data_IF_378109288643
#
_entry.id   IF_378109288643
#
_cell.length_a   1.000
_cell.length_b   1.000
_cell.length_c   1.000
_cell.angle_alpha   90.00
_cell.angle_beta   90.00
_cell.angle_gamma   90.00
#
_symmetry.space_group_name_H-M   'P 1'
#
loop_
_entity.id
_entity.type
_entity.pdbx_description
1 polymer ?
2 non-polymer ?
3 non-polymer ?
4 non-polymer ?
5 water ?
#
# COMPACT_ATOMS: atom_id res chain seq x y z
N UNK A 24 16.85 0.87 28.79
CA UNK A 24 15.59 0.80 27.99
C UNK A 24 15.70 1.58 26.65
N UNK A 25 16.51 1.05 25.72
CA UNK A 25 16.53 1.50 24.32
C UNK A 25 16.64 0.27 23.40
N UNK A 26 15.98 0.30 22.25
CA UNK A 26 15.78 -0.95 21.46
C UNK A 26 16.93 -1.36 20.52
N UNK A 27 17.55 -2.48 20.87
CA UNK A 27 18.76 -2.96 20.22
C UNK A 27 18.49 -3.41 18.78
N UNK A 28 19.22 -2.81 17.85
CA UNK A 28 18.99 -3.06 16.43
C UNK A 28 19.72 -4.31 15.93
N UNK A 29 19.43 -5.43 16.61
CA UNK A 29 19.96 -6.74 16.27
C UNK A 29 18.89 -7.83 16.46
N UNK A 30 18.87 -8.80 15.55
CA UNK A 30 17.98 -9.95 15.68
C UNK A 30 18.40 -10.76 16.91
N UNK A 31 17.44 -11.30 17.64
CA UNK A 31 17.69 -12.20 18.76
C UNK A 31 16.58 -13.24 18.94
N UNK A 32 16.99 -14.50 19.01
CA UNK A 32 16.08 -15.62 19.26
C UNK A 32 16.42 -16.17 20.62
N UNK A 33 15.61 -15.82 21.63
CA UNK A 33 15.66 -16.48 22.94
C UNK A 33 14.80 -17.76 23.01
N UNK A 34 13.75 -17.83 22.19
CA UNK A 34 12.81 -18.96 22.12
C UNK A 34 12.58 -19.40 20.66
N UNK A 35 11.95 -20.55 20.44
CA UNK A 35 11.37 -20.85 19.12
C UNK A 35 10.28 -19.82 18.78
N UNK A 36 9.83 -19.79 17.52
CA UNK A 36 8.82 -18.83 17.09
C UNK A 36 7.54 -19.45 16.49
N UNK A 37 6.38 -19.13 17.10
CA UNK A 37 6.22 -18.25 18.27
C UNK A 37 6.65 -18.87 19.61
N UNK A 38 6.95 -18.01 20.58
CA UNK A 38 7.39 -18.44 21.90
C UNK A 38 6.27 -18.76 22.90
N UNK A 39 6.65 -19.28 24.09
CA UNK A 39 5.65 -19.72 25.06
C UNK A 39 4.69 -18.62 25.48
N UNK A 40 5.18 -17.39 25.62
CA UNK A 40 4.31 -16.28 26.08
C UNK A 40 3.33 -15.87 24.98
N UNK A 41 3.82 -15.82 23.74
CA UNK A 41 2.94 -15.53 22.62
C UNK A 41 1.85 -16.60 22.56
N UNK A 42 2.25 -17.86 22.77
CA UNK A 42 1.32 -18.97 22.67
C UNK A 42 0.25 -18.87 23.76
N UNK A 43 0.65 -18.42 24.94
CA UNK A 43 -0.34 -18.12 25.97
C UNK A 43 -1.30 -17.01 25.55
N UNK A 44 -0.75 -15.89 25.04
CA UNK A 44 -1.59 -14.76 24.61
C UNK A 44 -2.56 -15.18 23.51
N UNK A 45 -2.12 -16.10 22.66
CA UNK A 45 -2.93 -16.60 21.57
C UNK A 45 -4.20 -17.34 22.03
N UNK A 46 -4.15 -18.05 23.18
CA UNK A 46 -5.34 -18.67 23.76
C UNK A 46 -6.40 -17.61 24.03
N UNK A 47 -5.94 -16.44 24.51
CA UNK A 47 -6.85 -15.35 24.80
C UNK A 47 -7.47 -14.78 23.51
N UNK A 48 -6.63 -14.63 22.47
CA UNK A 48 -7.10 -14.17 21.16
C UNK A 48 -8.17 -15.11 20.61
N UNK A 49 -7.86 -16.40 20.51
CA UNK A 49 -8.84 -17.38 20.04
C UNK A 49 -10.17 -17.36 20.79
N UNK A 50 -10.15 -17.03 22.09
CA UNK A 50 -11.37 -17.00 22.94
C UNK A 50 -12.16 -15.67 22.87
N UNK A 51 -11.57 -14.63 22.29
CA UNK A 51 -12.17 -13.29 22.38
C UNK A 51 -12.46 -12.64 21.03
N UNK A 52 -11.58 -12.90 20.07
CA UNK A 52 -11.62 -12.25 18.76
C UNK A 52 -12.26 -13.18 17.73
N UNK A 53 -13.11 -12.62 16.88
CA UNK A 53 -13.77 -13.33 15.78
C UNK A 53 -12.77 -14.13 14.96
N UNK A 54 -13.16 -15.36 14.60
CA UNK A 54 -12.38 -16.23 13.72
C UNK A 54 -12.24 -15.69 12.28
N UNK A 55 -13.01 -14.66 11.94
CA UNK A 55 -12.84 -14.00 10.65
C UNK A 55 -11.49 -13.28 10.50
N UNK A 56 -10.85 -12.95 11.62
CA UNK A 56 -9.60 -12.21 11.62
C UNK A 56 -8.44 -13.20 11.55
N UNK A 57 -7.72 -13.21 10.43
CA UNK A 57 -6.55 -14.07 10.28
C UNK A 57 -5.30 -13.36 10.74
N UNK A 58 -4.38 -14.13 11.31
CA UNK A 58 -3.08 -13.63 11.75
C UNK A 58 -1.92 -14.32 11.01
N UNK A 59 -1.04 -13.53 10.40
CA UNK A 59 0.09 -14.07 9.61
C UNK A 59 1.13 -14.78 10.49
N UNK A 60 1.55 -14.10 11.56
CA UNK A 60 2.58 -14.61 12.45
C UNK A 60 2.18 -14.35 13.90
N UNK A 61 1.74 -15.40 14.61
CA UNK A 61 1.13 -15.06 15.90
C UNK A 61 2.11 -14.79 17.07
N UNK A 62 3.06 -13.87 16.88
CA UNK A 62 3.90 -13.39 18.00
C UNK A 62 3.32 -12.10 18.53
N UNK A 63 3.25 -11.97 19.86
CA UNK A 63 2.66 -10.77 20.45
C UNK A 63 3.70 -9.69 20.75
N UNK A 64 3.47 -8.52 20.14
CA UNK A 64 4.43 -7.41 20.14
C UNK A 64 4.36 -6.60 21.44
N UNK A 65 5.51 -6.28 22.02
CA UNK A 65 5.53 -5.43 23.20
C UNK A 65 6.20 -4.08 22.90
N UNK A 66 6.91 -4.02 21.77
CA UNK A 66 7.76 -2.88 21.44
C UNK A 66 8.33 -3.01 20.02
N UNK A 67 8.53 -1.86 19.35
CA UNK A 67 9.10 -1.86 17.99
C UNK A 67 9.74 -0.52 17.66
N UNK A 68 10.83 -0.52 16.90
CA UNK A 68 11.46 0.72 16.42
C UNK A 68 12.62 0.36 15.51
N UNK A 69 13.06 1.32 14.70
CA UNK A 69 14.19 1.07 13.79
C UNK A 69 13.75 0.03 12.77
N UNK A 70 14.35 -1.16 12.82
CA UNK A 70 13.96 -2.28 11.95
C UNK A 70 13.63 -3.54 12.73
N UNK A 71 13.21 -3.35 13.98
CA UNK A 71 13.00 -4.47 14.90
C UNK A 71 11.63 -4.46 15.56
N UNK A 72 11.03 -5.65 15.65
CA UNK A 72 9.86 -5.90 16.50
C UNK A 72 10.26 -6.81 17.65
N UNK A 73 10.00 -6.37 18.89
CA UNK A 73 10.26 -7.18 20.07
C UNK A 73 8.97 -7.86 20.57
N UNK A 74 9.01 -9.18 20.80
CA UNK A 74 7.82 -9.90 21.23
C UNK A 74 7.74 -10.18 22.73
N UNK A 75 6.62 -10.75 23.17
CA UNK A 75 6.34 -10.97 24.59
C UNK A 75 7.34 -11.90 25.30
N UNK A 76 8.07 -12.70 24.51
CA UNK A 76 9.09 -13.62 25.01
C UNK A 76 10.51 -13.03 25.04
N UNK A 77 10.66 -11.77 24.62
CA UNK A 77 12.00 -11.14 24.55
C UNK A 77 12.76 -11.31 23.24
N UNK A 78 12.16 -12.00 22.28
CA UNK A 78 12.75 -12.13 20.93
C UNK A 78 12.76 -10.79 20.20
N UNK A 79 13.77 -10.59 19.37
CA UNK A 79 13.86 -9.41 18.48
C UNK A 79 13.87 -9.87 17.03
N UNK A 80 12.80 -9.52 16.29
CA UNK A 80 12.62 -9.97 14.92
C UNK A 80 12.85 -8.84 13.92
N UNK A 81 13.47 -9.18 12.78
CA UNK A 81 13.70 -8.22 11.68
C UNK A 81 12.39 -7.94 10.96
N UNK A 82 11.97 -6.68 10.98
CA UNK A 82 10.71 -6.27 10.35
C UNK A 82 10.89 -6.01 8.87
N UNK A 83 10.37 -6.90 8.03
CA UNK A 83 10.38 -6.67 6.57
C UNK A 83 8.96 -6.43 6.03
N UNK A 84 8.03 -6.09 6.93
CA UNK A 84 6.65 -5.81 6.55
C UNK A 84 6.14 -4.41 6.90
N UNK A 85 6.76 -3.74 7.88
CA UNK A 85 6.26 -2.48 8.46
C UNK A 85 4.73 -2.38 8.61
N UNK A 86 4.10 -3.46 9.08
CA UNK A 86 2.66 -3.50 9.28
C UNK A 86 1.86 -3.33 8.00
N UNK A 87 2.43 -3.82 6.89
CA UNK A 87 1.88 -3.63 5.54
C UNK A 87 2.08 -2.18 5.11
N UNK A 88 3.33 -1.70 5.13
CA UNK A 88 3.73 -0.43 4.46
C UNK A 88 3.22 0.78 5.20
N UNK A 89 3.05 0.61 6.51
CA UNK A 89 2.52 1.65 7.37
C UNK A 89 3.60 2.40 8.16
N UNK A 90 4.47 1.67 8.84
CA UNK A 90 5.51 2.33 9.66
C UNK A 90 6.79 2.57 8.84
N UNK A 91 6.61 3.12 7.64
CA UNK A 91 7.66 3.52 6.74
C UNK A 91 8.81 4.31 7.40
N UNK A 92 8.46 5.26 8.27
CA UNK A 92 9.46 6.10 8.91
C UNK A 92 9.87 5.51 10.25
N UNK A 93 9.42 4.28 10.53
CA UNK A 93 9.85 3.51 11.71
C UNK A 93 8.77 3.54 12.77
N UNK A 94 8.59 2.42 13.50
CA UNK A 94 7.58 2.37 14.58
C UNK A 94 7.90 3.44 15.60
N UNK A 95 6.87 4.13 16.13
CA UNK A 95 7.07 5.15 17.16
C UNK A 95 8.21 6.16 16.85
N UNK A 96 8.23 6.67 15.61
CA UNK A 96 9.18 7.70 15.18
C UNK A 96 9.20 8.85 16.17
N UNK A 97 10.41 9.31 16.55
CA UNK A 97 10.54 10.33 17.62
C UNK A 97 9.80 11.65 17.37
N UNK A 98 9.70 12.12 16.14
CA UNK A 98 8.88 13.32 15.90
C UNK A 98 7.41 13.04 16.14
N UNK A 99 6.96 11.83 15.79
CA UNK A 99 5.57 11.43 16.01
C UNK A 99 5.23 11.31 17.49
N UNK A 100 6.10 10.65 18.25
CA UNK A 100 5.96 10.54 19.69
C UNK A 100 5.78 11.93 20.33
N UNK A 101 6.64 12.86 19.98
CA UNK A 101 6.54 14.22 20.48
C UNK A 101 5.25 14.96 20.14
N UNK A 102 4.88 14.90 18.86
CA UNK A 102 3.68 15.54 18.37
C UNK A 102 2.42 15.00 19.06
N UNK A 103 2.35 13.68 19.23
CA UNK A 103 1.23 13.01 19.85
C UNK A 103 1.10 13.34 21.36
N UNK A 104 2.23 13.28 22.08
CA UNK A 104 2.27 13.62 23.51
C UNK A 104 1.72 15.01 23.80
N UNK A 105 2.08 15.99 22.96
CA UNK A 105 1.61 17.36 23.13
C UNK A 105 0.13 17.47 22.78
N UNK A 106 -0.30 16.90 21.66
CA UNK A 106 -1.68 17.06 21.24
C UNK A 106 -2.64 16.38 22.21
N UNK A 107 -2.31 15.17 22.66
CA UNK A 107 -3.23 14.38 23.47
C UNK A 107 -3.62 15.15 24.75
N UNK A 108 -2.73 16.04 25.19
CA UNK A 108 -3.00 16.89 26.35
C UNK A 108 -3.93 18.05 26.07
N UNK A 109 -3.96 18.52 24.83
CA UNK A 109 -4.75 19.72 24.47
C UNK A 109 -6.23 19.36 24.23
N UNK A 110 -6.47 18.41 23.32
CA UNK A 110 -7.81 17.87 23.03
C UNK A 110 -7.69 16.61 22.19
N UNK A 111 -8.60 15.67 22.39
CA UNK A 111 -8.54 14.39 21.68
C UNK A 111 -9.48 14.30 20.47
N UNK A 112 -10.51 15.15 20.44
CA UNK A 112 -11.53 15.12 19.39
C UNK A 112 -12.51 16.26 19.62
N UNK A 113 -12.82 16.97 18.54
CA UNK A 113 -13.96 17.90 18.56
C UNK A 113 -15.02 17.56 17.51
N UNK A 114 -14.68 16.68 16.56
CA UNK A 114 -15.39 16.52 15.26
C UNK A 114 -15.25 17.76 14.39
N UNK A 115 -14.45 17.68 13.33
CA UNK A 115 -14.12 18.84 12.50
C UNK A 115 -15.41 19.48 11.96
N UNK A 116 -16.44 18.66 11.74
CA UNK A 116 -17.74 19.17 11.22
C UNK A 116 -18.52 19.98 12.26
N UNK A 117 -18.15 19.85 13.55
CA UNK A 117 -18.81 20.57 14.60
C UNK A 117 -18.03 21.86 14.84
N UNK A 118 -16.87 21.75 15.45
CA UNK A 118 -15.97 22.88 15.59
C UNK A 118 -14.61 22.46 15.02
N UNK A 119 -14.09 23.22 14.04
CA UNK A 119 -12.84 22.82 13.38
C UNK A 119 -11.62 23.18 14.21
N UNK A 120 -10.44 22.80 13.70
CA UNK A 120 -9.14 23.03 14.39
C UNK A 120 -8.02 23.06 13.34
N UNK A 121 -6.93 23.75 13.69
CA UNK A 121 -5.88 24.07 12.72
C UNK A 121 -5.15 22.82 12.17
N UNK A 122 -4.99 21.80 13.02
CA UNK A 122 -4.26 20.57 12.69
C UNK A 122 -4.83 19.91 11.42
N UNK A 123 -6.16 19.87 11.29
CA UNK A 123 -6.83 19.32 10.13
C UNK A 123 -6.51 20.17 8.89
N UNK A 124 -6.67 21.49 9.00
CA UNK A 124 -6.38 22.41 7.90
C UNK A 124 -4.89 22.30 7.46
N UNK A 125 -3.98 22.20 8.44
CA UNK A 125 -2.53 22.10 8.20
C UNK A 125 -2.18 20.87 7.34
N UNK A 126 -2.77 19.72 7.72
CA UNK A 126 -2.63 18.47 6.99
C UNK A 126 -3.17 18.61 5.56
N UNK A 127 -4.37 19.18 5.41
CA UNK A 127 -4.93 19.45 4.07
C UNK A 127 -3.96 20.28 3.23
N UNK A 128 -3.37 21.32 3.82
CA UNK A 128 -2.40 22.18 3.11
C UNK A 128 -1.17 21.38 2.64
N UNK A 129 -0.64 20.53 3.53
CA UNK A 129 0.56 19.75 3.27
C UNK A 129 0.30 18.73 2.17
N UNK A 130 -0.82 18.01 2.27
CA UNK A 130 -1.20 17.13 1.16
C UNK A 130 -1.40 17.89 -0.15
N UNK A 131 -2.03 19.07 -0.10
CA UNK A 131 -2.16 19.86 -1.33
C UNK A 131 -0.79 20.18 -1.96
N UNK A 132 0.20 20.44 -1.10
CA UNK A 132 1.55 20.81 -1.53
C UNK A 132 2.31 19.64 -2.14
N UNK A 133 2.37 18.51 -1.43
CA UNK A 133 3.28 17.40 -1.74
C UNK A 133 2.75 16.42 -2.81
N UNK A 134 1.45 16.41 -3.07
CA UNK A 134 0.85 15.54 -4.07
C UNK A 134 1.19 16.03 -5.49
N UNK A 135 1.05 15.14 -6.51
CA UNK A 135 1.33 15.43 -7.92
C UNK A 135 0.48 16.58 -8.45
N UNK A 136 0.99 17.24 -9.50
CA UNK A 136 0.25 18.33 -10.15
C UNK A 136 0.52 19.68 -9.51
N UNK A 137 0.13 20.74 -10.21
CA UNK A 137 0.49 22.09 -9.76
C UNK A 137 -0.66 23.12 -9.78
N UNK A 138 -1.89 22.66 -9.99
CA UNK A 138 -3.06 23.55 -9.93
C UNK A 138 -3.63 23.69 -8.53
N UNK A 139 -4.74 24.40 -8.45
CA UNK A 139 -5.57 24.44 -7.26
C UNK A 139 -6.04 23.04 -6.78
N UNK A 140 -5.77 22.72 -5.53
CA UNK A 140 -6.16 21.42 -4.97
C UNK A 140 -6.91 21.58 -3.64
N UNK A 141 -7.74 20.58 -3.29
CA UNK A 141 -8.38 20.53 -1.96
C UNK A 141 -8.27 19.12 -1.45
N UNK A 142 -8.37 18.97 -0.12
CA UNK A 142 -8.28 17.69 0.54
C UNK A 142 -9.45 17.46 1.52
N UNK A 143 -9.79 16.19 1.75
CA UNK A 143 -10.69 15.83 2.84
C UNK A 143 -10.10 14.58 3.55
N UNK A 144 -10.29 14.49 4.87
CA UNK A 144 -9.66 13.44 5.67
C UNK A 144 -10.66 12.43 6.22
N UNK A 145 -10.23 11.18 6.31
CA UNK A 145 -11.05 10.10 6.86
C UNK A 145 -10.15 9.23 7.75
N UNK A 146 -10.57 8.01 8.06
CA UNK A 146 -9.80 7.20 9.02
C UNK A 146 -9.13 5.98 8.42
N UNK A 147 -9.56 5.57 7.21
CA UNK A 147 -9.02 4.34 6.65
C UNK A 147 -8.90 4.48 5.16
N UNK A 148 -8.02 3.67 4.57
CA UNK A 148 -7.90 3.61 3.13
C UNK A 148 -9.23 3.32 2.47
N UNK A 149 -9.95 2.32 2.98
CA UNK A 149 -11.25 1.99 2.41
C UNK A 149 -12.18 3.20 2.39
N UNK A 150 -12.20 3.98 3.47
CA UNK A 150 -13.03 5.21 3.51
C UNK A 150 -12.60 6.25 2.48
N UNK A 151 -11.30 6.39 2.28
CA UNK A 151 -10.84 7.38 1.33
C UNK A 151 -11.20 6.92 -0.11
N UNK A 152 -10.98 5.63 -0.41
CA UNK A 152 -11.37 5.15 -1.72
C UNK A 152 -12.87 5.40 -1.94
N UNK A 153 -13.71 4.98 -0.98
CA UNK A 153 -15.15 5.27 -1.02
C UNK A 153 -15.42 6.76 -1.36
N UNK A 154 -14.71 7.68 -0.71
CA UNK A 154 -14.98 9.08 -0.93
C UNK A 154 -14.49 9.59 -2.30
N UNK A 155 -13.38 9.03 -2.80
CA UNK A 155 -12.94 9.38 -4.17
C UNK A 155 -14.04 9.07 -5.21
N UNK A 156 -14.75 7.96 -5.02
CA UNK A 156 -15.86 7.62 -5.91
C UNK A 156 -17.04 8.60 -5.74
N UNK A 157 -17.38 8.92 -4.49
CA UNK A 157 -18.45 9.90 -4.21
C UNK A 157 -18.11 11.24 -4.91
N UNK A 158 -16.87 11.68 -4.76
CA UNK A 158 -16.43 12.92 -5.40
C UNK A 158 -16.58 12.87 -6.93
N UNK A 159 -16.13 11.77 -7.53
CA UNK A 159 -16.12 11.61 -9.00
C UNK A 159 -17.54 11.59 -9.59
N UNK A 160 -18.46 10.93 -8.87
CA UNK A 160 -19.87 10.82 -9.27
C UNK A 160 -20.59 12.15 -9.14
N UNK A 161 -20.23 12.91 -8.10
CA UNK A 161 -20.82 14.23 -7.85
C UNK A 161 -20.40 15.18 -8.95
N UNK A 162 -19.13 15.07 -9.34
CA UNK A 162 -18.56 15.97 -10.35
C UNK A 162 -19.08 15.68 -11.74
N UNK A 163 -19.00 14.42 -12.16
CA UNK A 163 -19.34 14.00 -13.54
C UNK A 163 -20.82 13.78 -13.74
N UNK A 164 -21.51 13.40 -12.66
CA UNK A 164 -22.94 13.02 -12.70
C UNK A 164 -23.14 11.76 -13.62
N UNK A 165 -22.08 10.92 -13.66
CA UNK A 165 -22.09 9.62 -14.32
C UNK A 165 -21.97 8.47 -13.28
N UNK A 166 -22.32 7.25 -13.69
CA UNK A 166 -22.45 6.16 -12.72
C UNK A 166 -21.25 5.23 -12.52
N UNK A 167 -20.72 4.70 -13.63
CA UNK A 167 -19.82 3.56 -13.57
C UNK A 167 -18.39 3.89 -13.07
N UNK A 168 -17.74 2.87 -12.53
CA UNK A 168 -16.34 2.94 -12.14
C UNK A 168 -15.64 1.73 -12.75
N UNK A 169 -14.43 1.94 -13.28
CA UNK A 169 -13.58 0.86 -13.78
C UNK A 169 -12.42 0.65 -12.83
N UNK A 170 -12.23 -0.61 -12.42
CA UNK A 170 -11.08 -1.05 -11.64
C UNK A 170 -10.36 -2.15 -12.43
N UNK A 171 -9.22 -2.62 -11.95
CA UNK A 171 -8.39 -3.51 -12.75
C UNK A 171 -8.35 -4.92 -12.20
N UNK A 172 -7.89 -5.88 -13.01
CA UNK A 172 -7.96 -7.30 -12.67
C UNK A 172 -6.94 -7.81 -11.64
N UNK A 173 -6.03 -6.97 -11.18
CA UNK A 173 -5.21 -7.37 -10.01
C UNK A 173 -5.43 -6.41 -8.83
N UNK A 174 -6.51 -5.64 -8.90
CA UNK A 174 -6.73 -4.54 -7.98
C UNK A 174 -7.12 -5.02 -6.59
N UNK A 175 -6.63 -4.33 -5.55
CA UNK A 175 -7.17 -4.41 -4.21
C UNK A 175 -7.46 -3.01 -3.68
N UNK A 176 -8.69 -2.76 -3.22
CA UNK A 176 -9.07 -1.42 -2.76
C UNK A 176 -9.75 -1.32 -1.39
N UNK A 177 -10.02 -2.44 -0.70
CA UNK A 177 -10.59 -2.39 0.68
C UNK A 177 -11.69 -3.40 1.02
N UNK A 178 -12.23 -3.30 2.22
CA UNK A 178 -13.13 -4.34 2.75
C UNK A 178 -14.58 -3.90 3.04
N UNK A 179 -14.94 -2.69 2.59
CA UNK A 179 -16.33 -2.23 2.65
C UNK A 179 -17.04 -2.74 1.41
N UNK A 180 -18.37 -2.62 1.36
CA UNK A 180 -19.14 -3.15 0.23
C UNK A 180 -18.64 -2.65 -1.13
N UNK A 181 -18.59 -1.32 -1.33
CA UNK A 181 -18.12 -0.80 -2.61
C UNK A 181 -16.64 -1.14 -2.90
N UNK A 182 -15.77 -1.06 -1.88
CA UNK A 182 -14.34 -1.30 -2.12
C UNK A 182 -14.05 -2.77 -2.33
N UNK A 183 -14.89 -3.63 -1.72
CA UNK A 183 -14.92 -5.05 -2.07
C UNK A 183 -15.30 -5.25 -3.54
N UNK A 184 -16.30 -4.49 -3.99
CA UNK A 184 -16.72 -4.53 -5.38
C UNK A 184 -15.56 -4.12 -6.31
N UNK A 185 -14.79 -3.10 -5.91
CA UNK A 185 -13.65 -2.64 -6.72
C UNK A 185 -12.50 -3.66 -6.73
N UNK A 186 -12.40 -4.46 -5.68
CA UNK A 186 -11.37 -5.50 -5.52
C UNK A 186 -11.60 -6.71 -6.44
N UNK A 187 -10.52 -7.27 -6.99
CA UNK A 187 -10.60 -8.37 -7.96
C UNK A 187 -10.79 -9.76 -7.35
N UNK A 188 -10.02 -10.08 -6.30
CA UNK A 188 -9.91 -11.44 -5.78
C UNK A 188 -11.00 -11.75 -4.78
N UNK A 189 -11.82 -12.74 -5.10
CA UNK A 189 -12.85 -13.22 -4.17
C UNK A 189 -12.36 -13.68 -2.76
N UNK A 190 -11.41 -14.64 -2.69
CA UNK A 190 -10.86 -15.16 -1.40
C UNK A 190 -9.60 -14.42 -0.94
N UNK A 191 -9.58 -13.88 0.29
CA UNK A 191 -10.63 -13.88 1.31
C UNK A 191 -11.51 -12.64 1.29
N UNK A 192 -11.28 -11.71 0.36
CA UNK A 192 -11.85 -10.35 0.47
C UNK A 192 -13.35 -10.20 0.26
N UNK A 193 -13.92 -11.01 -0.62
CA UNK A 193 -15.32 -10.81 -1.06
C UNK A 193 -16.25 -11.99 -0.79
N UNK A 194 -15.70 -13.20 -0.69
CA UNK A 194 -16.56 -14.41 -0.68
C UNK A 194 -17.67 -14.35 0.39
N UNK A 195 -18.93 -14.41 -0.05
CA UNK A 195 -20.07 -14.51 0.86
C UNK A 195 -20.57 -13.18 1.40
N UNK A 196 -20.00 -12.05 0.95
CA UNK A 196 -20.32 -10.76 1.55
C UNK A 196 -21.29 -9.86 0.75
N UNK A 197 -21.66 -10.29 -0.45
CA UNK A 197 -22.53 -9.48 -1.31
C UNK A 197 -24.01 -9.67 -1.01
N UNK A 198 -24.89 -9.08 -1.83
CA UNK A 198 -24.58 -8.46 -3.15
C UNK A 198 -23.82 -7.16 -3.07
N UNK A 199 -23.11 -6.85 -4.18
CA UNK A 199 -22.18 -5.70 -4.17
C UNK A 199 -22.73 -4.51 -4.90
N UNK A 200 -22.18 -3.36 -4.56
CA UNK A 200 -22.50 -2.09 -5.17
C UNK A 200 -22.45 -2.20 -6.67
N UNK A 201 -23.48 -1.69 -7.34
CA UNK A 201 -23.63 -1.79 -8.80
C UNK A 201 -22.73 -0.84 -9.62
N UNK A 202 -22.63 -1.14 -10.92
CA UNK A 202 -21.90 -0.33 -11.87
C UNK A 202 -20.36 -0.31 -11.72
N UNK A 203 -19.81 -1.39 -11.17
CA UNK A 203 -18.35 -1.64 -11.17
C UNK A 203 -17.99 -2.58 -12.33
N UNK A 204 -17.09 -2.13 -13.20
CA UNK A 204 -16.61 -2.93 -14.33
C UNK A 204 -15.10 -3.20 -14.19
N UNK A 205 -14.61 -4.28 -14.81
CA UNK A 205 -13.20 -4.71 -14.64
C UNK A 205 -12.42 -4.69 -15.95
N UNK A 206 -11.20 -4.13 -15.91
CA UNK A 206 -10.35 -4.04 -17.08
C UNK A 206 -8.99 -4.70 -16.81
N UNK A 207 -8.28 -5.11 -17.89
CA UNK A 207 -6.97 -5.76 -17.73
C UNK A 207 -5.86 -4.75 -17.50
N UNK A 208 -4.97 -5.09 -16.55
CA UNK A 208 -3.85 -4.21 -16.16
C UNK A 208 -2.58 -4.55 -16.95
N UNK A 209 -1.58 -3.66 -16.92
CA UNK A 209 -0.25 -3.97 -17.46
C UNK A 209 0.47 -4.84 -16.43
N UNK A 210 0.74 -6.09 -16.81
CA UNK A 210 1.43 -7.02 -15.94
C UNK A 210 2.61 -7.57 -16.77
N UNK A 211 3.75 -6.85 -16.83
CA UNK A 211 4.79 -7.21 -17.81
C UNK A 211 5.21 -8.70 -17.84
N UNK A 212 5.54 -9.26 -16.68
CA UNK A 212 6.01 -10.65 -16.63
C UNK A 212 5.08 -11.65 -17.32
N UNK A 213 3.78 -11.54 -17.08
CA UNK A 213 2.82 -12.53 -17.61
C UNK A 213 2.17 -12.11 -18.91
N UNK A 214 2.02 -10.79 -19.13
CA UNK A 214 1.73 -10.30 -20.48
C UNK A 214 2.77 -10.85 -21.50
N UNK A 215 4.05 -10.84 -21.11
CA UNK A 215 5.18 -11.32 -21.94
C UNK A 215 5.02 -12.75 -22.45
N UNK A 216 4.35 -13.61 -21.69
CA UNK A 216 4.13 -14.98 -22.14
C UNK A 216 3.26 -15.08 -23.41
N UNK A 217 2.51 -14.02 -23.72
CA UNK A 217 1.53 -14.02 -24.83
C UNK A 217 1.89 -13.06 -25.96
N UNK A 218 2.28 -11.85 -25.59
CA UNK A 218 2.61 -10.77 -26.52
C UNK A 218 3.79 -9.98 -25.97
N UNK A 219 4.97 -10.16 -26.57
CA UNK A 219 6.18 -9.44 -26.15
C UNK A 219 6.06 -7.90 -26.22
N UNK A 220 5.29 -7.39 -27.19
CA UNK A 220 5.18 -5.95 -27.38
C UNK A 220 4.35 -5.28 -26.27
N UNK A 221 3.30 -5.98 -25.83
CA UNK A 221 2.41 -5.47 -24.81
C UNK A 221 3.11 -5.34 -23.45
N UNK A 222 4.06 -6.23 -23.20
CA UNK A 222 4.78 -6.30 -21.93
C UNK A 222 5.78 -5.17 -21.74
N UNK A 223 6.24 -4.60 -22.86
CA UNK A 223 7.30 -3.58 -22.85
C UNK A 223 6.73 -2.20 -23.21
N UNK A 224 5.71 -2.19 -24.07
CA UNK A 224 5.09 -0.95 -24.53
C UNK A 224 3.80 -0.67 -23.76
N UNK A 225 3.90 0.24 -22.79
CA UNK A 225 2.79 0.55 -21.89
C UNK A 225 1.60 1.18 -22.58
N UNK A 226 1.86 2.02 -23.57
CA UNK A 226 0.80 2.66 -24.33
C UNK A 226 -0.11 1.62 -24.99
N UNK A 227 0.50 0.60 -25.57
CA UNK A 227 -0.21 -0.59 -26.09
C UNK A 227 -0.99 -1.37 -25.02
N UNK A 228 -0.42 -1.53 -23.83
CA UNK A 228 -1.18 -2.12 -22.72
C UNK A 228 -2.39 -1.26 -22.32
N UNK A 229 -2.24 0.07 -22.41
CA UNK A 229 -3.35 1.00 -22.15
C UNK A 229 -4.46 0.87 -23.19
N UNK A 230 -4.08 0.79 -24.47
CA UNK A 230 -5.01 0.51 -25.56
C UNK A 230 -5.83 -0.75 -25.33
N UNK A 231 -5.18 -1.82 -24.89
CA UNK A 231 -5.92 -3.04 -24.57
C UNK A 231 -7.02 -2.76 -23.52
N UNK A 232 -6.68 -2.00 -22.49
CA UNK A 232 -7.66 -1.67 -21.46
C UNK A 232 -8.76 -0.73 -21.98
N UNK A 233 -8.34 0.27 -22.76
CA UNK A 233 -9.23 1.31 -23.25
C UNK A 233 -10.22 0.69 -24.24
N UNK A 234 -9.77 -0.19 -25.13
CA UNK A 234 -10.69 -0.90 -26.04
C UNK A 234 -11.81 -1.64 -25.34
N UNK A 235 -11.48 -2.30 -24.23
CA UNK A 235 -12.48 -3.00 -23.42
C UNK A 235 -13.40 -2.00 -22.70
N UNK A 236 -12.83 -0.95 -22.09
CA UNK A 236 -13.66 0.04 -21.42
C UNK A 236 -14.70 0.65 -22.38
N UNK A 237 -14.25 1.00 -23.58
CA UNK A 237 -15.09 1.58 -24.58
C UNK A 237 -16.20 0.63 -25.07
N UNK A 238 -15.87 -0.64 -25.24
CA UNK A 238 -16.82 -1.64 -25.71
C UNK A 238 -17.83 -2.01 -24.62
N UNK A 239 -17.37 -2.21 -23.40
CA UNK A 239 -18.23 -2.73 -22.34
C UNK A 239 -18.97 -1.66 -21.52
N UNK A 240 -18.42 -0.46 -21.43
CA UNK A 240 -19.04 0.65 -20.67
C UNK A 240 -19.30 1.91 -21.49
N UNK A 241 -18.25 2.45 -22.11
CA UNK A 241 -18.35 3.75 -22.79
C UNK A 241 -18.08 4.93 -21.85
N UNK A 242 -17.27 5.88 -22.32
CA UNK A 242 -16.93 7.08 -21.53
C UNK A 242 -18.18 7.85 -21.08
N UNK A 243 -19.21 7.90 -21.93
CA UNK A 243 -20.44 8.64 -21.60
C UNK A 243 -21.23 8.06 -20.41
N UNK A 244 -20.86 6.87 -19.95
CA UNK A 244 -21.50 6.23 -18.80
C UNK A 244 -20.53 6.06 -17.61
N UNK A 245 -19.34 6.63 -17.75
CA UNK A 245 -18.21 6.35 -16.85
C UNK A 245 -17.80 7.57 -16.02
N UNK A 246 -17.89 7.44 -14.69
CA UNK A 246 -17.44 8.48 -13.75
C UNK A 246 -15.92 8.48 -13.53
N UNK A 247 -15.31 7.30 -13.42
CA UNK A 247 -13.93 7.22 -12.96
C UNK A 247 -13.25 5.94 -13.41
N UNK A 248 -11.95 6.05 -13.64
CA UNK A 248 -11.05 4.90 -13.68
C UNK A 248 -10.19 5.00 -12.43
N UNK A 249 -10.12 3.92 -11.66
CA UNK A 249 -9.28 3.89 -10.47
C UNK A 249 -8.17 2.84 -10.61
N UNK A 250 -6.93 3.23 -10.29
CA UNK A 250 -5.80 2.31 -10.41
C UNK A 250 -4.70 2.51 -9.37
N UNK A 251 -4.12 1.40 -8.91
CA UNK A 251 -2.90 1.43 -8.09
C UNK A 251 -1.69 1.63 -9.03
N UNK A 252 -0.84 2.66 -8.78
CA UNK A 252 0.36 2.81 -9.65
C UNK A 252 1.29 1.58 -9.62
N UNK A 253 1.34 0.87 -8.50
CA UNK A 253 1.96 -0.46 -8.44
C UNK A 253 0.92 -1.32 -7.70
N UNK A 254 0.49 -2.44 -8.28
CA UNK A 254 -0.60 -3.21 -7.64
C UNK A 254 0.01 -3.84 -6.40
N UNK A 255 -0.64 -3.63 -5.24
CA UNK A 255 -0.08 -4.09 -3.97
C UNK A 255 -0.40 -5.54 -3.71
N UNK A 256 -1.55 -5.77 -3.08
CA UNK A 256 -1.95 -7.14 -2.65
C UNK A 256 -2.00 -8.11 -3.84
N UNK A 257 -2.30 -7.58 -5.03
CA UNK A 257 -2.28 -8.35 -6.26
C UNK A 257 -0.91 -8.89 -6.70
N UNK A 258 0.18 -8.39 -6.09
CA UNK A 258 1.50 -8.97 -6.31
C UNK A 258 2.62 -8.00 -6.64
N UNK A 259 2.54 -6.74 -6.20
CA UNK A 259 3.61 -5.75 -6.44
C UNK A 259 3.92 -5.63 -7.93
N UNK A 260 2.86 -5.47 -8.74
CA UNK A 260 3.00 -5.43 -10.18
C UNK A 260 3.21 -4.00 -10.68
N UNK A 261 4.42 -3.75 -11.19
CA UNK A 261 4.80 -2.46 -11.75
C UNK A 261 4.39 -2.48 -13.25
N UNK A 262 3.57 -1.50 -13.67
CA UNK A 262 3.16 -1.51 -15.09
C UNK A 262 4.29 -1.09 -16.03
N UNK A 263 4.20 -1.48 -17.30
CA UNK A 263 5.11 -1.01 -18.32
C UNK A 263 5.15 0.52 -18.39
N UNK A 264 6.33 1.10 -18.66
CA UNK A 264 6.43 2.52 -19.00
C UNK A 264 5.40 2.92 -20.06
N UNK A 265 4.72 4.04 -19.84
CA UNK A 265 3.73 4.56 -20.79
C UNK A 265 2.26 4.25 -20.45
N UNK A 266 2.04 3.29 -19.55
CA UNK A 266 0.70 2.78 -19.23
C UNK A 266 -0.14 3.84 -18.48
N UNK A 267 0.36 4.25 -17.31
CA UNK A 267 -0.34 5.26 -16.54
C UNK A 267 -0.54 6.60 -17.31
N UNK A 268 0.55 7.17 -17.93
CA UNK A 268 0.35 8.37 -18.77
C UNK A 268 -0.76 8.23 -19.82
N UNK A 269 -0.86 7.06 -20.46
CA UNK A 269 -1.82 6.88 -21.54
C UNK A 269 -3.24 6.81 -20.98
N UNK A 270 -3.43 6.18 -19.82
CA UNK A 270 -4.74 6.22 -19.13
C UNK A 270 -5.14 7.64 -18.76
N UNK A 271 -4.16 8.40 -18.25
CA UNK A 271 -4.41 9.77 -17.83
C UNK A 271 -4.96 10.58 -18.99
N UNK A 272 -4.30 10.43 -20.15
CA UNK A 272 -4.58 11.21 -21.34
C UNK A 272 -6.02 10.90 -21.80
N UNK A 273 -6.35 9.61 -21.83
CA UNK A 273 -7.64 9.15 -22.29
C UNK A 273 -8.76 9.66 -21.41
N UNK A 274 -8.56 9.56 -20.10
CA UNK A 274 -9.48 10.16 -19.13
C UNK A 274 -9.71 11.67 -19.37
N UNK A 275 -8.65 12.44 -19.57
CA UNK A 275 -8.81 13.86 -19.88
C UNK A 275 -9.62 14.11 -21.14
N UNK A 276 -9.31 13.37 -22.22
CA UNK A 276 -10.00 13.56 -23.50
C UNK A 276 -11.48 13.17 -23.43
N UNK A 277 -11.85 12.39 -22.41
CA UNK A 277 -13.19 11.81 -22.33
C UNK A 277 -14.00 12.19 -21.08
N UNK A 278 -13.61 13.23 -20.35
CA UNK A 278 -14.33 13.68 -19.14
C UNK A 278 -14.59 12.53 -18.13
N UNK A 279 -13.57 11.71 -17.92
CA UNK A 279 -13.63 10.68 -16.90
C UNK A 279 -12.60 11.06 -15.84
N UNK A 280 -12.98 11.01 -14.56
CA UNK A 280 -12.08 11.30 -13.46
C UNK A 280 -11.06 10.15 -13.32
N UNK A 281 -9.76 10.49 -13.41
CA UNK A 281 -8.65 9.54 -13.21
C UNK A 281 -8.19 9.57 -11.73
N UNK A 282 -8.29 8.44 -11.05
CA UNK A 282 -7.99 8.33 -9.64
C UNK A 282 -6.79 7.38 -9.43
N UNK A 283 -5.72 7.91 -8.86
CA UNK A 283 -4.62 7.08 -8.38
C UNK A 283 -4.92 6.64 -6.94
N UNK A 284 -5.04 5.34 -6.71
CA UNK A 284 -5.03 4.80 -5.33
C UNK A 284 -3.58 4.62 -4.84
N UNK A 285 -3.07 5.60 -4.08
CA UNK A 285 -1.69 5.48 -3.55
C UNK A 285 -1.68 5.11 -2.06
N UNK A 286 -2.70 4.37 -1.63
CA UNK A 286 -2.74 4.00 -0.22
C UNK A 286 -1.47 3.24 0.18
N UNK A 287 -1.05 2.29 -0.65
CA UNK A 287 0.13 1.49 -0.36
C UNK A 287 1.42 2.11 -0.88
N UNK A 288 1.36 2.72 -2.06
CA UNK A 288 2.54 3.28 -2.68
C UNK A 288 2.96 4.67 -2.15
N UNK A 289 2.04 5.39 -1.50
CA UNK A 289 2.29 6.79 -1.11
C UNK A 289 3.28 7.00 0.02
N UNK A 290 3.78 8.24 0.14
CA UNK A 290 4.66 8.67 1.26
C UNK A 290 6.04 7.99 1.28
N UNK A 291 6.83 8.28 0.25
CA UNK A 291 8.27 7.96 0.16
C UNK A 291 8.55 6.48 -0.14
N UNK A 292 7.53 5.64 0.05
CA UNK A 292 7.68 4.19 -0.11
C UNK A 292 8.38 3.74 -1.40
N UNK A 293 8.08 4.40 -2.53
CA UNK A 293 8.60 3.89 -3.79
C UNK A 293 9.88 4.61 -4.31
N UNK A 294 10.55 5.39 -3.47
CA UNK A 294 11.71 6.16 -3.87
C UNK A 294 11.36 7.49 -4.50
N UNK A 295 10.12 7.91 -4.34
CA UNK A 295 9.66 9.27 -4.63
C UNK A 295 8.55 9.55 -3.62
N UNK A 296 8.10 10.80 -3.52
CA UNK A 296 7.06 11.10 -2.56
C UNK A 296 5.83 10.25 -2.86
N UNK A 297 5.41 10.25 -4.14
CA UNK A 297 4.32 9.39 -4.60
C UNK A 297 4.73 8.58 -5.81
N UNK A 298 4.20 7.36 -5.91
CA UNK A 298 4.54 6.49 -7.04
C UNK A 298 4.30 7.18 -8.38
N UNK A 299 3.27 8.02 -8.47
CA UNK A 299 2.95 8.76 -9.72
C UNK A 299 4.09 9.66 -10.17
N UNK A 300 4.97 10.05 -9.25
CA UNK A 300 6.08 10.96 -9.59
C UNK A 300 7.12 10.36 -10.53
N UNK A 301 7.27 9.03 -10.55
CA UNK A 301 8.28 8.41 -11.44
C UNK A 301 8.05 8.68 -12.92
N UNK A 302 6.81 8.75 -13.36
CA UNK A 302 6.52 9.07 -14.77
C UNK A 302 5.83 10.40 -14.92
N UNK A 303 5.86 11.20 -13.86
CA UNK A 303 5.16 12.43 -13.86
C UNK A 303 3.65 12.32 -14.10
N UNK A 304 3.01 11.32 -13.49
CA UNK A 304 1.57 11.16 -13.65
C UNK A 304 0.85 12.17 -12.76
N UNK A 305 -0.15 12.84 -13.32
CA UNK A 305 -0.92 13.83 -12.58
C UNK A 305 -2.39 13.42 -12.55
N UNK A 306 -2.77 12.62 -11.55
CA UNK A 306 -4.15 12.17 -11.52
C UNK A 306 -5.12 13.28 -11.08
N UNK A 307 -6.39 13.17 -11.45
CA UNK A 307 -7.40 14.13 -11.01
C UNK A 307 -7.60 14.05 -9.50
N UNK A 308 -7.56 12.83 -8.94
CA UNK A 308 -7.66 12.58 -7.50
C UNK A 308 -6.62 11.53 -7.11
N UNK A 309 -6.05 11.69 -5.93
CA UNK A 309 -5.14 10.70 -5.39
C UNK A 309 -5.58 10.37 -3.96
N UNK A 310 -5.65 9.06 -3.70
CA UNK A 310 -6.12 8.49 -2.43
C UNK A 310 -4.89 8.03 -1.63
N UNK A 311 -4.85 8.40 -0.35
CA UNK A 311 -3.69 8.08 0.52
C UNK A 311 -4.14 7.57 1.90
N UNK A 312 -3.31 6.72 2.50
CA UNK A 312 -3.48 6.29 3.89
C UNK A 312 -2.20 5.62 4.44
N UNK A 314 1.02 4.71 5.31
CA UNK A 314 2.18 5.44 5.85
C UNK A 314 1.99 6.92 6.24
N UNK A 315 0.86 7.49 5.87
CA UNK A 315 0.57 8.90 6.08
C UNK A 315 0.83 9.40 7.50
N UNK A 316 0.56 8.58 8.53
CA UNK A 316 0.65 9.06 9.93
C UNK A 316 1.33 8.07 10.86
N UNK A 317 2.29 7.31 10.30
CA UNK A 317 3.17 6.48 11.07
C UNK A 317 2.41 5.44 11.92
N UNK A 318 1.22 5.07 11.46
CA UNK A 318 0.38 4.07 12.11
C UNK A 318 -0.96 4.54 12.63
N UNK A 319 -1.16 5.85 12.77
CA UNK A 319 -2.41 6.37 13.26
C UNK A 319 -3.51 6.25 12.21
N UNK A 320 -4.75 5.95 12.64
CA UNK A 320 -5.83 5.89 11.64
C UNK A 320 -6.12 7.26 11.00
N UNK A 321 -5.68 7.43 9.77
CA UNK A 321 -5.92 8.66 8.99
C UNK A 321 -5.81 8.27 7.52
N UNK A 322 -6.63 8.90 6.68
CA UNK A 322 -6.56 8.68 5.23
C UNK A 322 -7.00 9.98 4.56
N UNK A 323 -6.74 10.12 3.28
CA UNK A 323 -7.10 11.36 2.57
C UNK A 323 -7.54 11.16 1.13
N UNK A 324 -8.34 12.13 0.66
CA UNK A 324 -8.53 12.29 -0.76
C UNK A 324 -8.08 13.70 -1.11
N UNK A 325 -7.21 13.82 -2.11
CA UNK A 325 -6.66 15.09 -2.56
C UNK A 325 -6.85 15.15 -4.08
N UNK A 326 -7.24 16.33 -4.56
CA UNK A 326 -7.47 16.48 -5.98
C UNK A 326 -7.78 17.88 -6.45
N UNK A 327 -7.99 18.01 -7.75
CA UNK A 327 -8.35 19.27 -8.39
C UNK A 327 -9.51 19.93 -7.63
N UNK A 328 -9.36 21.22 -7.37
CA UNK A 328 -10.33 21.99 -6.59
C UNK A 328 -11.77 21.87 -7.12
N UNK A 329 -11.94 22.09 -8.42
CA UNK A 329 -13.24 22.08 -9.10
C UNK A 329 -13.94 20.74 -8.89
N UNK A 330 -13.15 19.67 -8.89
CA UNK A 330 -13.72 18.33 -8.72
C UNK A 330 -14.09 18.08 -7.25
N UNK A 331 -13.15 18.42 -6.37
CA UNK A 331 -13.28 18.19 -4.94
C UNK A 331 -14.41 19.01 -4.29
N UNK A 332 -14.78 20.13 -4.94
CA UNK A 332 -15.79 21.07 -4.48
C UNK A 332 -17.19 20.75 -5.05
N UNK A 333 -17.28 19.71 -5.88
CA UNK A 333 -18.55 19.35 -6.51
C UNK A 333 -19.69 18.90 -5.53
N UNK A 334 -19.35 18.15 -4.47
CA UNK A 334 -20.40 17.74 -3.52
C UNK A 334 -20.99 18.93 -2.78
N UNK A 335 -22.30 18.94 -2.56
CA UNK A 335 -22.96 19.92 -1.72
C UNK A 335 -22.30 19.95 -0.30
N UNK A 336 -22.44 21.07 0.39
CA UNK A 336 -22.00 21.21 1.77
C UNK A 336 -22.60 20.12 2.64
N UNK A 337 -21.75 19.49 3.45
CA UNK A 337 -22.13 18.41 4.36
C UNK A 337 -22.31 17.07 3.70
N UNK A 338 -22.06 17.04 2.39
CA UNK A 338 -22.03 15.79 1.62
C UNK A 338 -20.85 14.89 1.90
N UNK A 339 -19.73 15.43 2.38
CA UNK A 339 -18.60 14.58 2.77
C UNK A 339 -18.30 14.76 4.24
N UNK A 340 -17.82 13.71 4.92
CA UNK A 340 -17.48 13.85 6.33
C UNK A 340 -17.42 12.52 7.08
N UNK A 341 -17.82 12.55 8.34
CA UNK A 341 -17.61 11.39 9.21
C UNK A 341 -17.22 11.95 10.56
N UNK A 342 -17.47 11.18 11.61
CA UNK A 342 -17.29 11.69 12.96
C UNK A 342 -15.81 11.87 13.30
N UNK A 343 -15.03 10.78 13.19
CA UNK A 343 -13.65 10.78 13.68
C UNK A 343 -12.67 11.50 12.76
N UNK A 344 -13.01 11.59 11.47
CA UNK A 344 -12.03 11.83 10.40
C UNK A 344 -11.16 13.06 10.57
N UNK A 345 -9.85 12.89 10.33
CA UNK A 345 -8.87 13.95 10.58
C UNK A 345 -8.74 14.15 12.08
N UNK A 346 -8.71 13.04 12.82
CA UNK A 346 -8.53 13.13 14.24
C UNK A 346 -7.28 13.98 14.56
N UNK A 347 -7.39 14.89 15.56
CA UNK A 347 -6.30 15.85 15.76
C UNK A 347 -4.98 15.21 16.21
N UNK A 348 -5.05 14.09 16.93
CA UNK A 348 -3.84 13.39 17.31
C UNK A 348 -3.26 12.71 16.07
N UNK A 349 -4.10 12.07 15.25
CA UNK A 349 -3.63 11.48 14.00
C UNK A 349 -3.01 12.56 13.08
N UNK A 350 -3.61 13.75 13.05
CA UNK A 350 -3.07 14.88 12.29
C UNK A 350 -1.70 15.34 12.79
N UNK A 351 -1.56 15.51 14.11
CA UNK A 351 -0.26 15.84 14.67
C UNK A 351 0.75 14.80 14.16
N UNK A 352 0.39 13.52 14.17
CA UNK A 352 1.29 12.48 13.68
C UNK A 352 1.58 12.59 12.17
N UNK A 353 0.56 12.87 11.36
CA UNK A 353 0.74 13.10 9.92
C UNK A 353 1.75 14.22 9.63
N UNK A 354 1.62 15.34 10.34
CA UNK A 354 2.54 16.49 10.17
C UNK A 354 3.97 16.12 10.50
N UNK A 355 4.13 15.37 11.60
CA UNK A 355 5.45 14.92 12.02
C UNK A 355 6.01 13.88 11.04
N UNK A 356 5.12 13.10 10.41
CA UNK A 356 5.54 12.11 9.42
C UNK A 356 6.10 12.78 8.14
N UNK A 357 5.39 13.78 7.63
CA UNK A 357 5.83 14.57 6.48
C UNK A 357 7.12 15.32 6.80
N UNK A 358 7.14 15.95 7.96
CA UNK A 358 8.34 16.60 8.45
C UNK A 358 9.51 15.59 8.45
N UNK A 359 9.29 14.36 8.94
CA UNK A 359 10.34 13.35 9.04
C UNK A 359 10.89 12.95 7.66
N UNK A 360 9.99 12.68 6.72
CA UNK A 360 10.36 12.35 5.35
C UNK A 360 11.26 13.40 4.71
N UNK A 361 10.94 14.69 4.92
CA UNK A 361 11.66 15.76 4.23
C UNK A 361 12.98 16.10 4.88
N UNK A 362 12.99 16.12 6.22
CA UNK A 362 14.13 16.62 6.96
C UNK A 362 15.19 15.50 7.13
N UNK A 363 14.78 14.24 7.00
CA UNK A 363 15.71 13.12 7.21
C UNK A 363 16.02 12.32 5.95
N UNK A 364 15.75 12.85 4.77
CA UNK A 364 16.10 12.20 3.50
C UNK A 364 15.56 10.78 3.32
N UNK A 365 14.27 10.57 3.63
CA UNK A 365 13.63 9.26 3.55
C UNK A 365 13.43 8.78 2.11
N UNK A 366 13.11 9.71 1.20
CA UNK A 366 12.92 9.39 -0.23
C UNK A 366 14.23 8.77 -0.79
N UNK A 367 15.36 9.47 -0.54
CA UNK A 367 16.67 8.92 -0.88
C UNK A 367 16.93 7.58 -0.18
N UNK A 368 16.59 7.48 1.11
CA UNK A 368 16.74 6.20 1.84
C UNK A 368 16.04 5.06 1.10
N UNK A 369 14.82 5.34 0.62
CA UNK A 369 14.04 4.37 -0.14
C UNK A 369 14.81 3.91 -1.39
N UNK A 370 15.45 4.85 -2.08
CA UNK A 370 16.31 4.59 -3.23
C UNK A 370 17.59 3.76 -2.91
N UNK A 371 18.25 4.03 -1.78
CA UNK A 371 19.34 3.19 -1.28
C UNK A 371 18.85 1.75 -1.12
N UNK A 372 17.67 1.59 -0.51
CA UNK A 372 17.14 0.26 -0.21
C UNK A 372 16.85 -0.49 -1.50
N UNK A 373 16.30 0.21 -2.51
CA UNK A 373 16.14 -0.36 -3.86
C UNK A 373 17.45 -0.97 -4.42
N UNK A 374 18.53 -0.19 -4.36
CA UNK A 374 19.80 -0.59 -4.93
C UNK A 374 20.32 -1.82 -4.22
N UNK A 375 20.30 -1.79 -2.89
CA UNK A 375 20.68 -2.94 -2.06
C UNK A 375 19.86 -4.21 -2.37
N UNK A 376 18.54 -4.11 -2.31
CA UNK A 376 17.67 -5.28 -2.50
C UNK A 376 17.65 -5.83 -3.95
N UNK A 377 17.48 -4.94 -4.93
CA UNK A 377 17.49 -5.34 -6.33
C UNK A 377 18.79 -6.08 -6.68
N UNK A 378 19.92 -5.53 -6.25
CA UNK A 378 21.23 -6.16 -6.46
C UNK A 378 21.29 -7.61 -5.92
N UNK A 379 20.82 -7.84 -4.69
CA UNK A 379 20.75 -9.20 -4.11
C UNK A 379 19.79 -10.12 -4.84
N UNK A 380 18.59 -9.63 -5.12
CA UNK A 380 17.56 -10.46 -5.74
C UNK A 380 17.84 -10.82 -7.20
N UNK A 381 18.40 -9.88 -7.96
CA UNK A 381 18.80 -10.12 -9.35
C UNK A 381 19.95 -11.13 -9.42
N UNK A 382 20.90 -11.07 -8.49
CA UNK A 382 21.98 -12.07 -8.42
C UNK A 382 21.42 -13.45 -8.03
N UNK A 383 20.52 -13.46 -7.05
CA UNK A 383 19.78 -14.68 -6.71
C UNK A 383 19.02 -15.29 -7.90
N UNK A 384 18.27 -14.45 -8.62
CA UNK A 384 17.54 -14.89 -9.84
C UNK A 384 18.44 -15.52 -10.92
N UNK A 385 19.65 -14.98 -11.13
CA UNK A 385 20.61 -15.55 -12.12
C UNK A 385 21.02 -16.95 -11.71
N UNK A 386 21.09 -17.18 -10.40
CA UNK A 386 21.52 -18.48 -9.88
C UNK A 386 20.37 -19.48 -9.76
N UNK A 387 19.14 -19.01 -9.61
CA UNK A 387 17.98 -19.84 -9.23
C UNK A 387 16.73 -19.44 -10.01
N UNK A 388 16.40 -20.18 -11.07
CA UNK A 388 15.24 -19.82 -11.93
C UNK A 388 13.83 -20.09 -11.33
N UNK A 389 13.77 -20.43 -10.05
CA UNK A 389 12.48 -20.43 -9.34
C UNK A 389 11.98 -18.97 -9.13
N UNK A 390 12.88 -17.98 -9.23
CA UNK A 390 12.51 -16.57 -9.23
C UNK A 390 12.08 -16.15 -10.63
N UNK A 391 10.79 -16.31 -10.93
CA UNK A 391 10.27 -15.95 -12.25
C UNK A 391 10.48 -14.49 -12.58
N UNK A 392 10.26 -13.63 -11.59
CA UNK A 392 10.34 -12.17 -11.78
C UNK A 392 10.81 -11.48 -10.49
N UNK A 393 11.57 -10.39 -10.65
CA UNK A 393 12.00 -9.52 -9.56
C UNK A 393 11.56 -8.11 -9.99
N UNK A 394 10.79 -7.41 -9.16
CA UNK A 394 10.12 -6.18 -9.60
C UNK A 394 9.82 -5.27 -8.41
N UNK A 395 9.55 -3.99 -8.68
CA UNK A 395 9.25 -3.06 -7.59
C UNK A 395 10.04 -1.77 -7.71
N UNK A 396 9.81 -0.83 -6.79
CA UNK A 396 10.60 0.40 -6.72
C UNK A 396 10.83 0.72 -5.24
N UNK A 397 11.93 1.42 -4.92
CA UNK A 397 12.25 1.86 -3.55
C UNK A 397 12.20 0.75 -2.51
N UNK A 398 11.38 0.92 -1.46
CA UNK A 398 11.24 -0.11 -0.42
C UNK A 398 9.97 -0.96 -0.60
N UNK A 399 9.63 -1.17 -1.88
CA UNK A 399 8.47 -1.94 -2.28
C UNK A 399 8.89 -2.91 -3.40
N UNK A 400 9.51 -4.02 -2.98
CA UNK A 400 10.18 -4.96 -3.88
C UNK A 400 9.64 -6.36 -3.65
N UNK A 401 9.55 -7.16 -4.71
CA UNK A 401 8.99 -8.48 -4.61
C UNK A 401 9.69 -9.41 -5.58
N UNK A 402 9.64 -10.71 -5.25
CA UNK A 402 10.00 -11.76 -6.18
C UNK A 402 8.79 -12.65 -6.38
N UNK A 403 8.54 -13.08 -7.63
CA UNK A 403 7.45 -14.02 -7.89
C UNK A 403 8.02 -15.41 -8.11
N UNK A 404 7.58 -16.36 -7.28
CA UNK A 404 8.14 -17.71 -7.28
C UNK A 404 7.38 -18.66 -8.23
N UNK A 405 8.12 -19.41 -9.03
CA UNK A 405 7.51 -20.31 -10.00
C UNK A 405 8.23 -21.65 -10.00
N UNK A 406 7.64 -22.67 -10.62
CA UNK A 406 8.30 -23.99 -10.77
C UNK A 406 9.46 -23.82 -11.74
N UNK A 407 10.61 -24.38 -11.38
CA UNK A 407 11.84 -24.28 -12.16
C UNK A 407 11.61 -24.60 -13.63
N UNK A 408 12.03 -23.69 -14.50
CA UNK A 408 11.95 -23.90 -15.95
C UNK A 408 10.61 -23.60 -16.58
N UNK A 409 9.67 -23.09 -15.79
CA UNK A 409 8.37 -22.67 -16.32
C UNK A 409 8.04 -21.30 -15.75
N UNK A 410 6.81 -20.86 -16.01
CA UNK A 410 6.23 -19.69 -15.38
C UNK A 410 5.01 -20.03 -14.51
N UNK A 411 4.86 -21.31 -14.13
CA UNK A 411 3.75 -21.77 -13.28
C UNK A 411 3.94 -21.34 -11.83
N UNK A 412 2.92 -20.70 -11.23
CA UNK A 412 3.04 -20.25 -9.82
C UNK A 412 3.35 -21.41 -8.86
N UNK A 413 4.25 -21.15 -7.91
CA UNK A 413 4.53 -22.10 -6.83
C UNK A 413 4.17 -21.45 -5.48
N UNK A 414 2.88 -21.51 -5.15
CA UNK A 414 2.37 -21.04 -3.85
C UNK A 414 2.96 -21.87 -2.71
N UNK A 415 3.14 -23.17 -2.94
CA UNK A 415 3.61 -24.06 -1.88
C UNK A 415 4.98 -23.60 -1.38
N UNK A 416 5.89 -23.36 -2.34
CA UNK A 416 7.24 -22.96 -2.02
C UNK A 416 7.21 -21.61 -1.35
N UNK A 417 6.31 -20.74 -1.80
CA UNK A 417 6.20 -19.40 -1.25
C UNK A 417 5.88 -19.47 0.25
N UNK A 418 4.92 -20.32 0.62
CA UNK A 418 4.49 -20.46 2.00
C UNK A 418 5.55 -21.11 2.88
N UNK A 419 6.22 -22.12 2.34
CA UNK A 419 7.30 -22.78 3.06
C UNK A 419 8.44 -21.85 3.41
N UNK A 420 8.80 -21.01 2.43
CA UNK A 420 9.85 -19.99 2.61
C UNK A 420 9.50 -18.95 3.70
N UNK A 421 8.30 -18.37 3.62
CA UNK A 421 7.83 -17.43 4.62
C UNK A 421 7.76 -18.07 6.02
N UNK A 422 7.25 -19.30 6.12
CA UNK A 422 7.13 -20.00 7.41
C UNK A 422 8.49 -20.22 7.99
N UNK A 423 9.46 -20.59 7.14
CA UNK A 423 10.86 -20.77 7.57
C UNK A 423 11.51 -19.43 7.99
N UNK A 424 11.14 -18.35 7.32
CA UNK A 424 11.71 -17.06 7.69
C UNK A 424 11.16 -16.64 9.06
N UNK A 425 9.86 -16.88 9.25
CA UNK A 425 9.22 -16.51 10.50
C UNK A 425 9.92 -17.25 11.63
N UNK A 426 10.18 -18.54 11.43
CA UNK A 426 10.81 -19.39 12.45
C UNK A 426 12.25 -18.95 12.76
N UNK A 427 12.80 -18.13 11.87
CA UNK A 427 14.16 -17.65 12.00
C UNK A 427 14.15 -16.18 12.44
N UNK A 428 12.99 -15.70 12.90
CA UNK A 428 12.85 -14.33 13.42
C UNK A 428 12.87 -13.24 12.36
N UNK A 429 12.32 -13.53 11.17
CA UNK A 429 12.18 -12.54 10.10
C UNK A 429 10.69 -12.34 9.76
N UNK A 430 10.17 -11.12 9.96
CA UNK A 430 8.76 -10.83 9.60
C UNK A 430 8.69 -10.52 8.11
N UNK A 431 8.25 -11.51 7.33
CA UNK A 431 8.10 -11.34 5.89
C UNK A 431 6.71 -11.80 5.44
N UNK A 432 6.13 -11.03 4.52
CA UNK A 432 4.77 -11.20 4.04
C UNK A 432 4.77 -11.82 2.65
N UNK A 433 3.68 -12.49 2.31
CA UNK A 433 3.43 -12.98 0.97
C UNK A 433 2.36 -12.07 0.38
N UNK A 434 2.09 -12.19 -0.92
CA UNK A 434 0.92 -11.57 -1.52
C UNK A 434 0.72 -12.22 -2.89
N UNK A 435 -0.13 -11.62 -3.71
CA UNK A 435 -0.27 -12.07 -5.10
C UNK A 435 -1.56 -12.81 -5.36
N UNK A 436 -2.18 -12.48 -6.49
CA UNK A 436 -3.33 -13.20 -7.00
C UNK A 436 -3.16 -14.72 -6.96
N UNK A 437 -1.95 -15.21 -7.19
CA UNK A 437 -1.75 -16.68 -7.24
C UNK A 437 -1.02 -17.23 -6.01
N UNK A 438 -0.84 -16.37 -5.01
CA UNK A 438 -0.27 -16.76 -3.72
C UNK A 438 1.23 -17.06 -3.76
N UNK A 439 1.92 -16.56 -4.78
CA UNK A 439 3.32 -16.94 -5.05
C UNK A 439 4.27 -15.75 -5.08
N UNK A 440 3.95 -14.70 -4.32
CA UNK A 440 4.84 -13.56 -4.29
C UNK A 440 5.42 -13.31 -2.88
N UNK A 441 6.76 -13.29 -2.75
CA UNK A 441 7.38 -12.79 -1.50
C UNK A 441 7.54 -11.29 -1.68
N UNK A 442 7.06 -10.51 -0.73
CA UNK A 442 7.19 -9.05 -0.82
C UNK A 442 8.08 -8.52 0.29
N UNK A 443 8.75 -7.42 0.02
CA UNK A 443 9.57 -6.76 0.99
C UNK A 443 9.07 -5.32 1.21
N UNK A 444 8.68 -5.06 2.46
CA UNK A 444 8.20 -3.76 2.88
C UNK A 444 8.86 -3.37 4.21
N UNK A 445 10.21 -3.28 4.22
CA UNK A 445 10.86 -2.85 5.47
C UNK A 445 10.54 -1.38 5.79
N UNK A 446 10.60 -1.00 7.10
CA UNK A 446 10.63 0.43 7.42
C UNK A 446 11.91 1.03 6.85
N UNK A 447 11.87 2.30 6.42
CA UNK A 447 13.08 2.93 5.91
C UNK A 447 14.21 3.03 6.95
N UNK A 448 13.86 2.93 8.23
CA UNK A 448 14.81 3.10 9.33
C UNK A 448 15.51 1.77 9.63
N UNK A 449 15.32 0.76 8.79
CA UNK A 449 16.08 -0.47 8.94
C UNK A 449 17.54 -0.17 8.58
N UNK A 450 18.49 -0.74 9.31
CA UNK A 450 19.90 -0.62 8.95
C UNK A 450 20.17 -1.53 7.76
N UNK A 451 21.15 -1.16 6.92
CA UNK A 451 21.63 -2.03 5.84
C UNK A 451 22.04 -3.43 6.34
N UNK A 452 22.71 -3.48 7.50
CA UNK A 452 23.06 -4.77 8.12
C UNK A 452 21.84 -5.66 8.44
N UNK A 453 20.78 -5.10 9.04
CA UNK A 453 19.59 -5.89 9.32
C UNK A 453 18.89 -6.29 8.03
N UNK A 454 18.89 -5.38 7.07
CA UNK A 454 18.27 -5.66 5.77
C UNK A 454 18.99 -6.79 5.03
N UNK A 455 20.33 -6.73 4.98
CA UNK A 455 21.14 -7.82 4.41
C UNK A 455 20.95 -9.15 5.10
N UNK A 456 20.92 -9.10 6.43
CA UNK A 456 20.73 -10.29 7.22
C UNK A 456 19.40 -10.96 6.89
N UNK A 457 18.38 -10.13 6.70
CA UNK A 457 17.05 -10.62 6.34
C UNK A 457 17.13 -11.30 4.98
N UNK A 458 17.85 -10.66 4.05
CA UNK A 458 18.06 -11.28 2.73
C UNK A 458 18.93 -12.55 2.79
N UNK A 459 19.90 -12.60 3.69
CA UNK A 459 20.77 -13.77 3.86
C UNK A 459 19.93 -14.97 4.24
N UNK A 460 19.04 -14.77 5.20
CA UNK A 460 18.18 -15.83 5.70
C UNK A 460 17.28 -16.39 4.59
N UNK A 461 16.67 -15.51 3.81
CA UNK A 461 15.89 -15.96 2.65
C UNK A 461 16.72 -16.81 1.67
N UNK A 462 17.95 -16.35 1.38
CA UNK A 462 18.86 -17.06 0.48
C UNK A 462 19.25 -18.43 1.02
N UNK A 463 19.55 -18.51 2.33
CA UNK A 463 19.89 -19.78 2.99
C UNK A 463 18.75 -20.78 2.94
N UNK A 464 17.51 -20.31 3.18
CA UNK A 464 16.34 -21.20 3.15
C UNK A 464 16.11 -21.77 1.75
N UNK A 465 16.29 -20.94 0.73
CA UNK A 465 16.16 -21.37 -0.66
C UNK A 465 17.30 -22.26 -1.16
N UNK A 466 18.50 -22.08 -0.63
CA UNK A 466 19.64 -22.89 -1.03
C UNK A 466 19.53 -24.37 -0.66
N UNK A 467 18.96 -24.72 0.49
CA UNK A 467 18.92 -26.15 0.84
C UNK A 467 17.66 -26.62 1.59
#
# INVERSE_FOLDING_TARGET
MAHHHHHHMGTLEAQTQGPGSMVASLDQSRLLVTEIPGPASLELNKRRAAAVSGGVGVTLPVFVVRAGGGIVEDADGNRLIDLGSGIAVTTIGNSAPRVVDAVRDQVEQFTHTCFMVTPYEQYVAVAEQLNRITPGSGEKRTVLFNSGAEAVENSIKVARAHTRKQAVVAFDYAYHGRTNLTMALTAKSMPYKSGFGPFAPEIYRAPVSYPYRDNLLDKDIATDGELAAERAINLIDKQIGAANLAAVIIEPIAGEGGFIVPADGFLPALQRWCRDNDVVFIADEVQTGFARTGAMFACDHENVEPDLIVTAXGIADGFPLSAVTGRAEIMDAPHTSGLGGTFGGNPVACAAALATIETIERDGMVERARQIERLVMDRLLRLQAADDRLGDVRGRGAMIAMELVKSGTAEPDAALTQKLAAAAHAAGVIVLTCGMFGNVIRLLPPLTISDELLSEGLDILCQILAD
#
